data_IF_004780569072
#
_entry.id   IF_004780569072
#
_cell.length_a   1.000
_cell.length_b   1.000
_cell.length_c   1.000
_cell.angle_alpha   90.00
_cell.angle_beta   90.00
_cell.angle_gamma   90.00
#
_symmetry.space_group_name_H-M   'P 1'
#
loop_
_entity.id
_entity.type
_entity.pdbx_description
1 polymer ?
#
# COMPACT_ATOMS: atom_id res chain seq x y z
N UNK A 1 8.79 20.00 19.43
CA UNK A 1 7.54 18.84 19.53
C UNK A 1 6.43 18.79 18.37
N UNK A 2 6.71 17.96 16.99
CA UNK A 2 5.42 18.32 16.40
C UNK A 2 4.43 17.85 18.04
N UNK A 3 3.07 19.04 17.70
CA UNK A 3 1.79 18.24 18.54
C UNK A 3 1.05 17.22 17.68
N UNK A 4 0.62 16.42 18.91
CA UNK A 4 0.02 15.21 17.89
C UNK A 4 -1.13 15.95 16.74
N UNK A 5 -1.64 17.67 17.29
CA UNK A 5 -2.81 17.95 16.02
C UNK A 5 -2.06 18.12 14.92
N UNK A 6 -0.50 18.24 15.02
CA UNK A 6 0.00 18.65 13.65
C UNK A 6 0.20 17.25 13.08
N UNK A 7 0.58 15.95 13.64
CA UNK A 7 0.80 14.88 13.05
C UNK A 7 -0.41 14.18 12.65
N UNK A 8 -1.67 14.21 13.05
CA UNK A 8 -2.80 13.85 12.57
C UNK A 8 -3.40 14.74 11.23
N UNK A 9 -2.94 16.17 11.34
CA UNK A 9 -3.76 16.79 10.14
C UNK A 9 -2.40 16.58 8.94
N UNK A 10 -1.09 15.98 9.24
CA UNK A 10 -0.15 15.49 8.42
C UNK A 10 -0.33 14.42 8.20
N UNK A 11 -1.00 13.90 8.65
CA UNK A 11 -1.58 12.12 8.45
C UNK A 11 -2.72 12.07 7.72
N UNK A 12 -3.65 13.32 7.55
CA UNK A 12 -5.00 13.23 6.27
C UNK A 12 -4.57 13.78 5.67
N UNK A 13 -3.58 14.75 5.38
CA UNK A 13 -2.80 15.43 4.05
C UNK A 13 -2.26 14.56 2.98
N UNK A 14 -1.52 13.46 3.96
CA UNK A 14 -0.83 12.40 3.32
C UNK A 14 -1.51 11.15 2.71
N UNK A 15 -2.30 11.30 3.43
CA UNK A 15 -3.59 10.11 3.01
C UNK A 15 -4.48 10.63 1.66
N UNK A 16 -4.61 11.59 2.06
CA UNK A 16 -6.30 12.09 0.59
C UNK A 16 -4.85 12.71 -0.38
N UNK A 17 -3.50 12.80 -0.36
CA UNK A 17 -2.46 12.98 -1.28
C UNK A 17 -2.37 11.66 -2.08
N UNK A 18 -2.37 10.43 -1.28
CA UNK A 18 -1.71 9.38 -1.93
C UNK A 18 -2.92 8.83 -2.51
N UNK A 19 -4.20 8.66 -1.95
CA UNK A 19 -5.02 8.21 -2.47
C UNK A 19 -5.40 8.92 -3.94
N UNK A 20 -5.20 10.47 -4.04
CA UNK A 20 -5.22 11.01 -5.64
C UNK A 20 -3.79 10.36 -6.42
N UNK A 21 -2.79 10.34 -5.86
CA UNK A 21 -1.17 10.13 -6.65
C UNK A 21 -1.58 8.27 -7.04
N UNK A 22 -2.51 7.21 -6.13
CA UNK A 22 -3.03 5.98 -6.89
C UNK A 22 -4.08 6.26 -7.86
N UNK A 23 -4.57 6.79 -7.91
CA UNK A 23 -5.74 6.80 -8.61
C UNK A 23 -5.25 7.65 -10.10
N UNK A 24 -4.12 8.89 -10.05
CA UNK A 24 -3.38 9.18 -11.20
C UNK A 24 -2.35 8.02 -11.97
N UNK A 25 -1.54 7.45 -10.93
CA UNK A 25 -0.69 6.48 -11.43
C UNK A 25 -1.95 5.52 -12.28
N UNK A 26 -2.67 4.77 -11.92
CA UNK A 26 -3.75 3.99 -13.20
C UNK A 26 -4.68 4.83 -14.43
N UNK A 27 -4.76 6.14 -14.12
CA UNK A 27 -5.14 6.93 -14.67
C UNK A 27 -4.15 6.71 -16.13
N UNK A 28 -2.64 7.25 -15.53
CA UNK A 28 -1.21 7.32 -16.67
C UNK A 28 -0.96 5.72 -17.58
N UNK A 29 -1.22 5.06 -16.38
CA UNK A 29 -0.62 3.61 -17.10
C UNK A 29 -1.96 3.17 -17.91
N UNK A 30 -2.97 3.30 -17.63
CA UNK A 30 -4.19 3.31 -18.85
C UNK A 30 -4.10 3.68 -20.14
N UNK A 31 -3.59 5.19 -20.27
CA UNK A 31 -3.57 5.57 -21.11
C UNK A 31 -1.88 5.46 -22.03
N UNK A 32 -1.42 5.69 -21.36
CA UNK A 32 0.40 4.93 -21.76
C UNK A 32 0.35 4.07 -22.81
N UNK A 33 0.52 4.19 -23.97
CA UNK A 33 0.53 3.37 -25.16
C UNK A 33 1.73 2.62 -25.27
N UNK A 34 2.14 1.54 -25.12
CA UNK A 34 3.36 1.07 -25.12
C UNK A 34 4.13 0.87 -23.94
N UNK A 35 3.40 0.87 -22.84
CA UNK A 35 3.94 0.40 -21.68
C UNK A 35 3.92 -0.86 -20.93
N UNK A 36 4.49 -1.82 -20.66
CA UNK A 36 4.23 -2.83 -20.16
C UNK A 36 3.73 -2.39 -18.55
N UNK A 37 2.75 -3.04 -18.13
CA UNK A 37 2.38 -2.78 -16.63
C UNK A 37 2.59 -2.88 -15.66
N UNK A 38 3.68 -1.95 -15.10
CA UNK A 38 4.56 -1.62 -13.61
C UNK A 38 4.33 -2.36 -12.61
N UNK A 39 2.69 -2.51 -12.62
CA UNK A 39 2.49 -2.82 -11.68
C UNK A 39 1.46 -4.41 -11.73
N UNK A 40 2.57 -5.22 -12.28
CA UNK A 40 2.23 -6.93 -12.30
C UNK A 40 3.84 -7.03 -11.36
N UNK A 41 4.76 -6.14 -11.30
CA UNK A 41 6.14 -6.35 -10.58
C UNK A 41 6.00 -6.17 -9.41
N UNK A 42 5.28 -5.35 -8.70
CA UNK A 42 5.12 -4.55 -7.12
C UNK A 42 4.19 -5.08 -6.72
N UNK A 43 3.25 -5.93 -6.93
CA UNK A 43 2.06 -6.44 -5.71
C UNK A 43 2.58 -7.00 -4.31
N UNK A 44 3.55 -7.48 -4.58
CA UNK A 44 4.74 -8.21 -3.06
C UNK A 44 4.81 -7.00 -2.48
N UNK A 45 5.31 -5.83 -2.52
CA UNK A 45 6.27 -5.32 -1.82
C UNK A 45 5.07 -4.77 -0.86
N UNK A 46 4.21 -4.09 -0.63
CA UNK A 46 3.40 -3.37 -0.17
C UNK A 46 2.77 -3.71 0.80
N UNK A 47 1.94 -5.57 1.08
CA UNK A 47 1.51 -5.56 2.27
C UNK A 47 2.85 -6.16 3.21
N UNK A 48 3.15 -4.81 4.38
CA UNK A 48 3.70 -5.65 5.70
C UNK A 48 3.44 -6.95 6.22
N UNK A 49 3.93 -7.81 6.42
CA UNK A 49 3.95 -9.12 6.48
C UNK A 49 3.46 -9.01 7.81
N UNK A 50 1.52 -9.16 8.20
CA UNK A 50 1.29 -9.44 9.38
C UNK A 50 1.84 -10.58 10.03
N UNK A 51 2.55 -11.38 10.88
CA UNK A 51 2.50 -12.63 10.87
C UNK A 51 1.23 -13.16 11.15
N UNK A 52 0.82 -14.03 10.43
CA UNK A 52 -0.49 -15.07 10.63
C UNK A 52 -0.09 -15.73 11.87
N UNK A 53 -0.12 -15.84 13.10
CA UNK A 53 -0.39 -16.71 14.49
C UNK A 53 -1.48 -17.77 13.59
N UNK A 54 -1.06 -18.46 12.95
CA UNK A 54 -1.77 -19.70 12.68
C UNK A 54 -1.12 -20.92 11.93
N UNK A 55 -0.31 -21.58 12.89
CA UNK A 55 0.11 -23.02 12.69
C UNK A 55 0.45 -23.82 13.97
N UNK A 56 -0.42 -23.91 15.16
CA UNK A 56 -0.39 -25.35 15.78
C UNK A 56 -0.98 -26.28 15.52
N UNK A 57 -0.34 -27.19 14.17
CA UNK A 57 -1.22 -28.16 13.61
C UNK A 57 -0.51 -29.64 14.54
N UNK A 58 -1.22 -30.66 15.22
CA UNK A 58 -0.93 -31.37 16.03
C UNK A 58 -0.12 -32.60 15.09
N UNK A 59 0.38 -32.75 15.84
CA UNK A 59 1.55 -34.26 16.00
C UNK A 59 0.37 -35.17 16.47
N UNK A 60 -0.26 -36.25 16.01
CA UNK A 60 -0.79 -37.05 16.90
C UNK A 60 0.35 -38.04 16.83
N UNK A 61 0.95 -38.82 18.36
CA UNK A 61 1.99 -39.63 18.37
C UNK A 61 0.87 -41.18 19.16
#
# INVERSE_FOLDING_TARGET
MITDDQLYSLAIFLGSASMLLIVLYHFLEVNAKGAEPLSKDRAADSIPAHPSSGKAKGKTG
#
